data_IF_327667237328
#
_entry.id   IF_327667237328
#
_cell.length_a   1.000
_cell.length_b   1.000
_cell.length_c   1.000
_cell.angle_alpha   90.00
_cell.angle_beta   90.00
_cell.angle_gamma   90.00
#
_symmetry.space_group_name_H-M   'P 1'
#
loop_
_entity.id
_entity.type
_entity.pdbx_description
1 polymer ?
#
# COMPACT_ATOMS: atom_id res chain seq x y z
N UNK A 1 22.65 -9.51 11.01
CA UNK A 1 21.82 -9.86 9.45
C UNK A 1 21.73 -8.11 9.02
N UNK A 2 21.88 -8.08 8.37
CA UNK A 2 22.28 -6.66 8.07
C UNK A 2 21.21 -5.80 7.30
N UNK A 3 20.35 -5.11 7.64
CA UNK A 3 19.35 -4.33 7.83
C UNK A 3 19.01 -3.20 6.07
N UNK A 4 19.49 -4.09 4.60
CA UNK A 4 19.41 -3.74 3.36
C UNK A 4 18.83 -4.28 2.98
N UNK A 5 18.15 -5.90 3.35
CA UNK A 5 17.37 -6.37 2.03
C UNK A 5 15.97 -5.93 2.41
N UNK A 6 15.67 -5.41 3.31
CA UNK A 6 14.31 -5.24 3.72
C UNK A 6 13.11 -4.70 2.59
N UNK A 7 14.11 -3.79 2.16
CA UNK A 7 13.45 -2.70 0.97
C UNK A 7 13.92 -3.01 -0.44
N UNK A 8 14.44 -3.75 -1.03
CA UNK A 8 13.83 -4.13 -2.13
C UNK A 8 12.89 -5.51 -2.50
N UNK A 9 12.02 -4.76 -3.34
CA UNK A 9 10.83 -5.41 -3.22
C UNK A 9 10.95 -6.60 -4.48
N UNK A 10 10.65 -8.12 -4.06
CA UNK A 10 10.84 -9.54 -5.34
C UNK A 10 10.26 -8.93 -6.09
N UNK A 11 11.30 -9.28 -7.54
CA UNK A 11 10.49 -9.40 -8.81
C UNK A 11 9.09 -9.62 -8.79
N UNK A 12 8.31 -10.42 -7.88
CA UNK A 12 7.18 -10.75 -8.35
C UNK A 12 6.20 -9.39 -7.79
N UNK A 13 6.46 -8.95 -6.73
CA UNK A 13 6.06 -7.80 -6.39
C UNK A 13 6.13 -6.41 -6.72
N UNK A 14 7.14 -6.53 -7.91
CA UNK A 14 7.65 -5.54 -8.99
C UNK A 14 6.69 -5.46 -10.10
N UNK A 15 6.31 -6.79 -10.79
CA UNK A 15 5.39 -7.50 -11.95
C UNK A 15 4.11 -7.09 -10.75
N UNK A 16 3.86 -7.32 -9.61
CA UNK A 16 2.18 -7.31 -9.50
C UNK A 16 2.03 -5.69 -9.24
N UNK A 17 2.77 -5.08 -8.85
CA UNK A 17 2.31 -3.43 -8.84
C UNK A 17 2.75 -2.69 -10.37
N UNK A 18 3.23 -3.18 -11.39
CA UNK A 18 3.25 -3.42 -12.45
C UNK A 18 1.49 -3.04 -13.11
N UNK A 19 1.24 -4.36 -13.11
CA UNK A 19 -0.45 -4.83 -13.21
C UNK A 19 -1.39 -3.70 -12.57
N UNK A 20 -1.11 -3.98 -11.41
CA UNK A 20 -2.20 -3.01 -10.59
C UNK A 20 -2.31 -1.26 -10.65
N UNK A 21 -1.25 -0.97 -11.62
CA UNK A 21 -1.03 0.40 -11.81
C UNK A 21 -1.51 0.57 -13.43
N UNK A 22 -1.22 -0.53 -14.38
CA UNK A 22 -1.52 -0.37 -15.80
C UNK A 22 -2.72 -0.59 -15.88
N UNK A 23 -3.65 -2.15 -14.64
CA UNK A 23 -5.21 -1.48 -14.66
C UNK A 23 -5.97 -0.27 -13.95
N UNK A 24 -5.18 0.28 -13.31
CA UNK A 24 -5.78 1.72 -12.46
C UNK A 24 -5.55 2.51 -13.41
N UNK A 25 -4.76 2.79 -14.37
CA UNK A 25 -4.55 3.97 -15.16
C UNK A 25 -6.48 3.45 -16.52
N UNK A 26 -6.21 1.91 -16.77
CA UNK A 26 -7.20 1.93 -17.69
C UNK A 26 -8.45 2.23 -17.36
N UNK A 27 -8.85 1.88 -15.53
CA UNK A 27 -9.72 2.08 -14.97
C UNK A 27 -10.70 4.01 -15.01
N UNK A 28 -8.92 4.49 -15.40
CA UNK A 28 -9.13 6.11 -14.73
C UNK A 28 -9.82 6.53 -16.09
N UNK A 29 -8.81 5.96 -16.96
CA UNK A 29 -8.89 6.93 -18.34
C UNK A 29 -10.48 6.26 -19.16
N UNK A 30 -11.36 5.17 -18.58
CA UNK A 30 -12.36 4.69 -18.91
C UNK A 30 -13.41 5.24 -17.86
N UNK A 31 -12.94 5.96 -17.03
CA UNK A 31 -14.12 6.35 -15.91
C UNK A 31 -14.96 7.30 -16.82
N UNK A 32 -16.24 7.03 -16.73
CA UNK A 32 -17.71 8.11 -17.48
C UNK A 32 -18.52 7.86 -16.59
N UNK A 33 -18.86 8.95 -16.44
CA UNK A 33 -20.49 9.86 -15.69
C UNK A 33 -21.27 8.69 -15.79
N UNK A 34 -22.32 8.17 -14.67
CA UNK A 34 -23.08 7.51 -14.29
C UNK A 34 -24.56 7.66 -15.50
N UNK A 35 -24.39 9.21 -16.34
CA UNK A 35 -25.00 9.32 -17.00
C UNK A 35 -24.91 8.83 -18.68
N UNK A 36 -24.16 8.34 -18.94
CA UNK A 36 -23.73 8.26 -20.07
C UNK A 36 -23.32 6.53 -20.33
N UNK A 37 -23.22 5.84 -21.50
CA UNK A 37 -22.79 4.83 -21.42
C UNK A 37 -20.71 4.54 -21.02
N UNK A 38 -20.69 3.43 -20.63
CA UNK A 38 -19.35 3.24 -20.37
C UNK A 38 -18.39 2.57 -21.32
N UNK A 39 -17.48 2.76 -22.00
CA UNK A 39 -17.26 2.39 -22.71
C UNK A 39 -16.60 0.55 -22.55
N UNK A 40 -16.28 0.43 -21.56
CA UNK A 40 -15.98 -1.26 -21.43
C UNK A 40 -17.44 -1.73 -21.29
N UNK A 41 -17.69 -3.43 -21.40
CA UNK A 41 -19.26 -4.09 -20.53
C UNK A 41 -19.01 -4.10 -19.45
N UNK A 42 -19.52 -4.39 -18.86
CA UNK A 42 -20.03 -5.02 -17.61
C UNK A 42 -19.15 -6.24 -17.13
N UNK A 43 -19.29 -7.03 -17.93
CA UNK A 43 -18.11 -8.53 -17.78
C UNK A 43 -16.73 -7.40 -18.04
N UNK A 44 -16.59 -7.25 -19.19
CA UNK A 44 -15.24 -6.25 -18.54
C UNK A 44 -14.58 -5.54 -17.40
N UNK A 45 -15.62 -5.26 -16.87
CA UNK A 45 -15.54 -4.61 -15.43
C UNK A 45 -15.36 -5.40 -14.23
N UNK A 46 -15.93 -6.24 -14.27
CA UNK A 46 -15.84 -7.62 -13.64
C UNK A 46 -15.04 -8.43 -13.44
N UNK A 47 -14.41 -8.04 -14.60
CA UNK A 47 -12.88 -9.21 -14.86
C UNK A 47 -12.07 -8.08 -14.52
N UNK A 48 -11.76 -7.37 -14.29
CA UNK A 48 -10.85 -6.12 -13.84
C UNK A 48 -11.18 -5.57 -12.52
N UNK A 49 -12.15 -6.03 -11.97
CA UNK A 49 -12.36 -6.47 -10.29
C UNK A 49 -11.97 -7.08 -9.64
N UNK A 50 -12.37 -8.51 -10.77
CA UNK A 50 -11.66 -10.04 -9.68
C UNK A 50 -10.00 -10.17 -10.16
N UNK A 51 -9.54 -9.34 -11.29
CA UNK A 51 -7.66 -9.33 -11.07
C UNK A 51 -7.25 -8.27 -9.35
N UNK A 52 -8.13 -7.14 -9.46
CA UNK A 52 -7.83 -6.59 -8.42
C UNK A 52 -7.63 -6.95 -7.25
N UNK A 53 -8.40 -7.81 -6.82
CA UNK A 53 -9.09 -8.99 -5.62
C UNK A 53 -7.67 -9.93 -5.53
N UNK A 54 -7.40 -10.98 -7.27
CA UNK A 54 -6.39 -11.61 -7.14
C UNK A 54 -4.76 -10.90 -6.96
N UNK A 55 -4.40 -9.80 -7.45
CA UNK A 55 -3.39 -9.16 -6.88
C UNK A 55 -2.86 -8.44 -5.34
N UNK A 56 -3.95 -8.03 -5.08
CA UNK A 56 -4.37 -7.59 -3.68
C UNK A 56 -3.71 -9.13 -2.35
N UNK A 57 -4.67 -10.33 -3.04
CA UNK A 57 -4.47 -11.24 -2.13
C UNK A 57 -3.08 -11.83 -2.26
N UNK A 58 -2.57 -11.88 -3.79
CA UNK A 58 -0.69 -12.55 -3.50
C UNK A 58 -0.32 -11.14 -3.08
N UNK A 59 -0.25 -10.10 -3.11
CA UNK A 59 0.54 -9.36 -2.46
C UNK A 59 0.46 -9.22 -0.77
N UNK A 60 -0.35 -9.51 -0.50
CA UNK A 60 -0.84 -10.04 1.31
C UNK A 60 -0.08 -11.40 1.49
N UNK A 61 -0.36 -11.92 0.85
CA UNK A 61 1.17 -13.22 0.52
C UNK A 61 2.51 -12.65 1.14
N UNK A 62 2.65 -12.28 0.33
CA UNK A 62 4.34 -11.92 -0.09
C UNK A 62 4.73 -10.88 1.38
N UNK A 63 3.64 -10.05 1.69
CA UNK A 63 3.84 -9.34 2.70
C UNK A 63 3.89 -10.50 4.07
N UNK A 64 3.02 -11.33 4.11
CA UNK A 64 3.48 -12.35 5.24
C UNK A 64 4.45 -12.82 5.39
N UNK A 65 4.60 -13.59 4.11
CA UNK A 65 5.97 -14.27 4.09
C UNK A 65 7.41 -13.40 4.76
N UNK A 66 7.38 -12.17 4.47
CA UNK A 66 8.54 -10.96 5.05
C UNK A 66 7.87 -10.98 6.37
N UNK A 67 6.99 -11.13 7.07
CA UNK A 67 6.47 -10.97 8.43
C UNK A 67 6.63 -9.49 8.62
N UNK A 68 5.91 -8.87 7.78
CA UNK A 68 5.04 -7.49 7.48
C UNK A 68 3.62 -7.52 7.39
N UNK A 69 3.34 -6.81 8.11
CA UNK A 69 1.84 -6.24 8.32
C UNK A 69 1.37 -5.95 6.96
N UNK A 70 0.45 -6.05 5.85
CA UNK A 70 -0.04 -5.42 4.80
C UNK A 70 -1.50 -4.87 5.40
N UNK A 71 -1.12 -3.66 5.89
CA UNK A 71 -2.49 -2.79 6.18
C UNK A 71 -1.95 -1.44 5.70
N UNK A 72 -1.94 -1.19 4.52
CA UNK A 72 -2.30 -0.02 4.20
C UNK A 72 -3.39 0.87 3.97
N UNK A 73 -4.31 0.75 4.98
CA UNK A 73 -5.56 1.36 4.95
C UNK A 73 -5.43 2.87 4.53
N UNK A 74 -5.87 3.43 3.40
CA UNK A 74 -5.78 5.38 3.39
C UNK A 74 -6.29 5.33 4.75
N UNK A 75 -5.47 6.51 5.27
CA UNK A 75 -5.90 7.59 6.12
C UNK A 75 -6.36 8.96 6.05
N UNK A 76 -7.06 9.52 6.69
CA UNK A 76 -7.72 11.09 6.48
C UNK A 76 -6.62 12.20 6.58
N UNK A 77 -6.28 13.06 5.36
CA UNK A 77 -5.26 14.02 6.06
C UNK A 77 -5.16 14.49 7.32
N UNK A 78 -6.20 14.97 8.30
CA UNK A 78 -6.79 15.38 9.61
C UNK A 78 -6.95 13.94 10.62
N UNK A 79 -6.81 12.79 10.08
CA UNK A 79 -6.56 12.25 11.65
C UNK A 79 -5.36 12.14 12.07
N UNK A 80 -5.94 12.14 13.62
CA UNK A 80 -4.47 12.10 14.51
C UNK A 80 -3.74 10.89 14.07
N UNK A 81 -2.21 10.95 14.33
CA UNK A 81 -1.68 10.08 14.61
C UNK A 81 -1.73 9.43 15.74
N UNK A 82 -1.39 7.80 16.07
CA UNK A 82 -2.15 6.93 17.10
C UNK A 82 -0.78 6.47 17.37
N UNK A 83 0.37 6.78 16.97
CA UNK A 83 2.02 6.71 17.17
C UNK A 83 2.48 7.86 17.22
N UNK A 84 3.35 8.12 18.42
CA UNK A 84 4.16 9.45 18.16
C UNK A 84 5.53 8.99 18.51
N UNK A 85 6.33 9.46 17.28
CA UNK A 85 7.79 8.80 18.00
C UNK A 85 8.62 9.80 18.28
N UNK A 86 8.80 9.15 20.04
CA UNK A 86 9.93 9.98 20.29
C UNK A 86 11.42 9.65 20.35
N UNK A 87 12.19 11.02 20.51
CA UNK A 87 13.60 10.63 20.46
C UNK A 87 14.15 10.21 21.96
N UNK A 88 14.64 9.26 22.48
CA UNK A 88 15.33 8.72 23.09
C UNK A 88 16.74 9.50 23.65
N UNK A 89 16.94 10.46 22.84
CA UNK A 89 18.05 11.11 23.63
C UNK A 89 17.67 12.34 24.41
N UNK A 90 16.55 12.62 24.27
CA UNK A 90 15.71 13.48 25.24
C UNK A 90 15.82 13.12 26.34
N UNK A 91 15.43 12.25 26.78
CA UNK A 91 16.17 11.57 27.96
C UNK A 91 16.99 11.43 28.43
N UNK A 92 17.84 11.30 27.63
CA UNK A 92 19.36 11.40 28.07
C UNK A 92 19.80 12.61 29.07
N UNK A 93 19.81 13.93 28.60
CA UNK A 93 19.87 14.86 28.94
C UNK A 93 19.40 15.20 30.30
N UNK A 94 18.47 14.94 30.52
CA UNK A 94 17.90 14.42 32.05
C UNK A 94 18.34 13.85 33.33
N UNK A 95 19.17 13.06 32.77
CA UNK A 95 19.67 11.92 33.67
C UNK A 95 20.91 13.06 34.11
N UNK A 96 21.30 13.81 33.92
CA UNK A 96 22.65 14.58 33.80
C UNK A 96 22.86 15.53 34.65
N UNK A 97 22.05 16.12 35.07
CA UNK A 97 21.72 17.11 35.80
C UNK A 97 21.30 16.90 37.42
N UNK A 98 21.94 16.01 38.39
CA UNK A 98 21.95 15.68 39.60
C UNK A 98 23.40 15.19 39.20
N UNK A 99 24.39 16.48 40.12
CA UNK A 99 25.32 16.39 41.10
C UNK A 99 26.23 18.19 41.36
#
# INVERSE_FOLDING_TARGET
>A
MSDEDKNTPGKEEEILQLIKNTLTSIARDTYTPPELTHPLSGDTINQIRNCFVVITQRQQELALARGEEFNDRPHYIDEPADTFVVSLDDFRDSAKKED
#
